data_IF_005278840975
#
_entry.id   IF_005278840975
#
_cell.length_a   1.000
_cell.length_b   1.000
_cell.length_c   1.000
_cell.angle_alpha   90.00
_cell.angle_beta   90.00
_cell.angle_gamma   90.00
#
_symmetry.space_group_name_H-M   'P 1'
#
loop_
_entity.id
_entity.type
_entity.pdbx_description
1 polymer ?
#
# COMPACT_ATOMS: atom_id res chain seq x y z
N UNK A 1 11.14 -8.85 -1.43
CA UNK A 1 9.82 -9.38 -2.52
C UNK A 1 9.11 -8.30 -3.46
N UNK A 2 8.23 -7.16 -3.18
CA UNK A 2 8.30 -6.90 -4.29
C UNK A 2 8.69 -6.47 -6.13
N UNK A 3 9.60 -5.81 -5.70
CA UNK A 3 10.87 -6.16 -6.87
C UNK A 3 10.61 -7.50 -8.09
N UNK A 4 11.39 -8.67 -6.43
CA UNK A 4 11.22 -10.04 -7.17
C UNK A 4 10.36 -10.41 -7.88
N UNK A 5 8.94 -10.52 -7.03
CA UNK A 5 7.88 -10.88 -8.09
C UNK A 5 7.29 -10.00 -9.03
N UNK A 6 7.83 -8.60 -9.32
CA UNK A 6 7.46 -8.03 -10.64
C UNK A 6 8.49 -8.28 -11.43
N UNK A 7 9.79 -9.03 -11.58
CA UNK A 7 10.80 -9.47 -12.65
C UNK A 7 10.07 -10.76 -13.15
N UNK A 8 9.43 -11.76 -11.69
CA UNK A 8 8.91 -12.99 -12.11
C UNK A 8 8.30 -13.20 -12.78
N UNK A 9 7.54 -11.79 -13.00
CA UNK A 9 5.83 -11.96 -13.80
C UNK A 9 6.67 -11.15 -15.03
N UNK A 10 8.02 -10.89 -15.35
CA UNK A 10 7.69 -10.24 -16.82
C UNK A 10 7.53 -8.70 -16.75
N UNK A 11 7.65 -7.84 -15.74
CA UNK A 11 7.65 -6.59 -15.05
C UNK A 11 8.90 -5.86 -15.36
N UNK A 12 8.64 -4.45 -15.60
CA UNK A 12 9.43 -3.78 -15.35
C UNK A 12 9.76 -2.90 -13.77
N UNK A 13 10.31 -3.06 -12.99
CA UNK A 13 10.14 -2.06 -12.24
C UNK A 13 11.17 -0.86 -11.69
N UNK A 14 10.17 0.65 -11.33
CA UNK A 14 11.35 1.57 -11.02
C UNK A 14 11.37 1.69 -9.85
N UNK A 15 12.42 1.86 -9.43
CA UNK A 15 12.56 2.44 -7.30
C UNK A 15 13.12 3.84 -7.49
N UNK A 16 12.16 4.61 -6.90
CA UNK A 16 12.24 6.14 -7.29
C UNK A 16 12.11 6.57 -5.17
N UNK A 17 12.83 7.43 -4.95
CA UNK A 17 12.05 8.24 -3.19
C UNK A 17 10.84 8.74 -3.80
N UNK A 18 9.80 9.43 -3.11
CA UNK A 18 8.73 9.83 -2.74
C UNK A 18 8.86 10.86 -3.34
N UNK A 19 9.99 12.46 -3.30
CA UNK A 19 10.09 13.38 -3.82
C UNK A 19 10.53 13.39 -5.18
N UNK A 20 11.05 12.24 -5.70
CA UNK A 20 11.69 12.39 -7.47
C UNK A 20 10.40 11.31 -7.97
N UNK A 21 9.45 10.95 -7.41
CA UNK A 21 8.11 10.72 -7.81
C UNK A 21 7.19 11.00 -9.34
N UNK A 22 7.16 12.45 -9.26
CA UNK A 22 6.53 13.49 -10.24
C UNK A 22 7.65 13.41 -11.32
N UNK A 23 9.29 13.54 -10.96
CA UNK A 23 9.99 13.68 -12.12
C UNK A 23 10.04 12.26 -12.94
N UNK A 24 10.07 11.15 -12.36
CA UNK A 24 9.99 10.02 -12.70
C UNK A 24 9.25 9.48 -13.40
N UNK A 25 8.00 9.99 -13.19
CA UNK A 25 6.60 10.01 -13.74
C UNK A 25 7.15 10.77 -15.27
N UNK A 26 7.24 12.15 -15.33
CA UNK A 26 7.91 13.20 -16.56
C UNK A 26 8.64 12.61 -17.50
N UNK A 27 9.46 12.35 -17.15
CA UNK A 27 10.52 11.57 -17.94
C UNK A 27 10.36 10.05 -18.38
N UNK A 28 9.41 9.04 -17.86
CA UNK A 28 8.85 7.85 -18.34
C UNK A 28 8.04 8.21 -19.84
N UNK A 29 8.69 7.37 -20.89
CA UNK A 29 7.51 7.57 -22.18
C UNK A 29 6.12 6.94 -21.96
N UNK A 30 6.13 5.90 -20.66
CA UNK A 30 4.33 5.78 -20.44
C UNK A 30 4.03 5.59 -19.25
N UNK A 31 2.91 6.05 -18.74
CA UNK A 31 2.69 5.81 -17.45
C UNK A 31 3.19 4.26 -17.04
N UNK A 32 3.48 4.29 -15.96
CA UNK A 32 3.56 3.22 -15.08
C UNK A 32 1.76 2.14 -14.95
N UNK A 33 1.47 0.56 -14.90
CA UNK A 33 0.43 0.55 -14.83
C UNK A 33 -0.23 0.58 -13.24
N UNK A 34 0.97 0.33 -12.51
CA UNK A 34 0.99 0.41 -10.48
C UNK A 34 1.67 1.07 -10.11
N UNK A 35 1.52 1.73 -8.73
CA UNK A 35 2.71 2.54 -8.04
C UNK A 35 2.25 2.21 -7.07
N UNK A 36 3.42 1.66 -6.13
CA UNK A 36 3.44 1.24 -4.70
C UNK A 36 4.62 2.39 -3.77
N UNK A 37 3.72 2.34 -2.58
CA UNK A 37 4.56 3.70 -1.72
C UNK A 37 4.56 3.05 -0.46
N UNK A 38 5.27 3.44 0.08
CA UNK A 38 4.96 3.51 1.90
C UNK A 38 3.90 4.33 2.73
N UNK A 39 3.33 3.86 3.41
CA UNK A 39 2.05 4.54 4.47
C UNK A 39 2.39 5.41 4.43
N UNK A 40 3.74 6.12 4.92
CA UNK A 40 3.94 7.37 6.11
C UNK A 40 4.22 8.30 4.43
N UNK A 41 3.70 7.81 3.15
CA UNK A 41 4.33 8.92 1.89
C UNK A 41 2.94 9.15 0.88
N UNK A 42 1.97 8.07 1.68
CA UNK A 42 0.93 7.59 0.95
C UNK A 42 -0.10 9.38 0.21
N UNK A 43 0.19 10.03 0.89
CA UNK A 43 -1.11 11.11 0.28
C UNK A 43 -0.34 12.30 -0.39
N UNK A 44 1.11 12.04 -0.50
CA UNK A 44 1.73 12.91 -1.64
C UNK A 44 2.30 11.86 -2.77
N UNK A 45 2.38 10.90 -2.79
CA UNK A 45 2.38 10.17 -3.44
C UNK A 45 1.25 9.99 -4.46
N UNK A 46 -0.15 9.70 -3.64
CA UNK A 46 -1.56 10.12 -4.41
C UNK A 46 -1.81 11.56 -4.93
N UNK A 47 -1.10 12.49 -4.95
CA UNK A 47 -1.30 14.51 -5.29
C UNK A 47 -0.35 13.98 -6.71
N UNK A 48 1.10 13.41 -6.89
CA UNK A 48 1.95 13.14 -8.05
C UNK A 48 1.52 12.29 -8.77
N UNK A 49 0.51 11.27 -8.24
CA UNK A 49 0.16 9.88 -9.78
C UNK A 49 -0.89 10.43 -10.25
N UNK A 50 -0.88 10.04 -11.66
CA UNK A 50 -2.56 10.54 -12.37
C UNK A 50 -3.52 9.17 -11.76
N UNK A 51 -4.30 9.60 -12.27
CA UNK A 51 -6.10 9.46 -11.80
C UNK A 51 -6.05 8.12 -12.68
N UNK A 52 -5.46 7.81 -13.68
CA UNK A 52 -5.22 6.77 -14.64
C UNK A 52 -4.46 5.94 -14.19
N UNK A 53 -3.64 6.00 -13.28
CA UNK A 53 -2.71 4.81 -13.05
C UNK A 53 -3.21 4.25 -11.42
N UNK A 54 -3.18 3.02 -11.25
CA UNK A 54 -3.28 2.43 -9.58
C UNK A 54 -1.99 2.28 -9.04
N UNK A 55 -2.50 2.97 -7.68
CA UNK A 55 -2.23 3.35 -6.46
C UNK A 55 -2.31 2.03 -5.31
N UNK A 56 -1.28 1.61 -4.93
CA UNK A 56 -1.28 0.75 -3.51
C UNK A 56 -0.31 1.33 -2.42
N UNK A 57 -0.44 1.15 -1.36
CA UNK A 57 0.81 0.36 -0.51
C UNK A 57 1.42 -0.67 -0.27
N UNK A 58 2.76 -0.77 0.17
CA UNK A 58 3.37 -1.91 0.50
C UNK A 58 2.49 -2.45 2.27
N UNK A 59 2.12 -1.84 2.68
CA UNK A 59 0.85 -2.62 3.88
C UNK A 59 -0.38 -3.05 3.14
N UNK A 60 -0.80 -2.87 2.44
CA UNK A 60 -2.30 -3.74 1.44
C UNK A 60 -1.73 -4.78 0.80
N UNK A 61 -0.51 -4.52 0.00
CA UNK A 61 -0.07 -5.42 -0.41
C UNK A 61 0.25 -6.82 0.46
N UNK A 62 0.38 -6.47 1.96
CA UNK A 62 1.28 -7.39 2.69
C UNK A 62 0.12 -7.56 3.53
N UNK A 63 -1.11 -7.03 3.62
CA UNK A 63 -2.53 -7.68 4.50
C UNK A 63 -2.81 -8.12 3.75
N UNK A 64 -2.96 -7.91 2.14
CA UNK A 64 -3.19 -9.12 1.34
C UNK A 64 -2.49 -10.22 1.16
N UNK A 65 -1.68 -10.06 1.04
CA UNK A 65 -0.31 -11.25 0.84
C UNK A 65 -0.42 -12.29 2.02
N UNK A 66 -0.11 -11.97 3.33
CA UNK A 66 -0.22 -12.38 4.67
C UNK A 66 -1.53 -12.41 5.24
N UNK A 67 -2.87 -12.50 4.69
CA UNK A 67 -4.17 -12.35 5.70
C UNK A 67 -5.20 -12.10 4.10
N UNK A 68 -6.11 -12.31 4.93
CA UNK A 68 -7.56 -11.76 4.02
C UNK A 68 -7.60 -9.74 4.02
N UNK A 69 -7.27 -9.50 2.85
CA UNK A 69 -7.56 -7.99 2.83
C UNK A 69 -9.47 -7.71 2.74
N UNK A 70 -10.63 -8.38 2.58
CA UNK A 70 -11.61 -8.39 2.65
C UNK A 70 -11.73 -8.25 3.78
N UNK A 71 -11.75 -9.08 4.58
CA UNK A 71 -12.28 -9.21 6.03
C UNK A 71 -11.50 -7.79 6.95
N UNK A 72 -10.27 -7.40 6.65
CA UNK A 72 -9.71 -6.45 7.14
C UNK A 72 -10.69 -5.04 6.55
N UNK A 73 -10.52 -5.02 5.52
CA UNK A 73 -11.35 -3.79 4.77
C UNK A 73 -13.30 -3.91 5.27
N UNK A 74 -14.05 -4.78 6.06
CA UNK A 74 -14.93 -5.05 6.70
C UNK A 74 -14.37 -5.30 8.38
N UNK A 75 -13.25 -5.41 8.68
CA UNK A 75 -13.22 -4.56 10.21
C UNK A 75 -13.22 -3.48 10.62
N UNK A 76 -12.00 -2.53 9.08
CA UNK A 76 -12.26 -1.43 9.46
C UNK A 76 -13.58 -0.54 9.23
N UNK A 77 -14.48 -1.35 8.59
CA UNK A 77 -15.67 -0.33 8.38
C UNK A 77 -16.30 -0.28 9.93
N UNK A 78 -16.35 -1.83 10.44
CA UNK A 78 -16.77 -1.56 11.55
C UNK A 78 -16.44 -0.82 12.76
N UNK A 79 -15.17 -0.15 12.18
CA UNK A 79 -15.22 0.66 13.13
C UNK A 79 -16.07 1.95 13.61
N UNK A 80 -16.68 1.90 12.79
CA UNK A 80 -17.78 3.44 12.20
C UNK A 80 -18.77 2.74 13.43
N UNK A 81 -19.06 1.48 13.99
CA UNK A 81 -20.59 1.32 14.43
C UNK A 81 -19.96 1.29 16.25
N UNK A 82 -18.35 1.39 16.52
CA UNK A 82 -18.79 1.14 18.29
C UNK A 82 -19.25 2.52 18.49
N UNK A 83 -19.29 1.93 19.76
CA UNK A 83 -20.20 2.79 21.12
C UNK A 83 -19.05 2.65 22.12
N UNK A 84 -19.30 3.91 23.10
CA UNK A 84 -18.74 3.69 24.13
C UNK A 84 -18.65 2.55 25.26
N UNK A 85 -17.81 2.21 26.00
CA UNK A 85 -17.87 0.70 26.67
C UNK A 85 -17.70 -0.50 25.69
N UNK A 86 -18.19 -0.33 24.37
CA UNK A 86 -16.82 -1.99 22.99
C UNK A 86 -15.83 -2.30 23.39
N UNK A 87 -15.47 -2.96 23.71
CA UNK A 87 -13.81 -3.66 23.86
C UNK A 87 -13.37 -3.99 22.09
N UNK A 88 -12.59 -4.03 22.27
CA UNK A 88 -11.73 -3.95 21.53
C UNK A 88 -10.35 -5.06 21.76
N UNK A 89 -10.27 -5.94 21.03
CA UNK A 89 -9.25 -6.22 20.93
C UNK A 89 -7.56 -5.74 20.15
N UNK A 90 -6.52 -5.52 20.89
CA UNK A 90 -5.29 -5.72 20.38
C UNK A 90 -4.85 -6.82 20.38
N UNK A 91 -4.45 -7.67 19.13
CA UNK A 91 -4.04 -8.90 18.92
C UNK A 91 -2.56 -8.64 18.46
N UNK A 92 -1.77 -9.37 18.74
CA UNK A 92 -0.14 -9.34 17.70
C UNK A 92 0.49 -10.53 17.59
N UNK A 93 0.59 -11.32 16.30
CA UNK A 93 1.28 -12.45 16.32
C UNK A 93 2.05 -12.84 16.45
N UNK A 94 3.24 -11.96 17.21
CA UNK A 94 4.43 -12.74 18.27
C UNK A 94 4.61 -11.85 19.05
N UNK A 95 5.25 -12.41 20.67
CA UNK A 95 5.41 -11.65 22.09
C UNK A 95 7.07 -11.45 21.96
N UNK A 96 7.52 -11.25 20.85
CA UNK A 96 8.98 -10.34 20.90
C UNK A 96 8.88 -9.26 20.06
N UNK A 97 8.41 -8.05 20.95
CA UNK A 97 8.17 -6.57 20.97
C UNK A 97 9.77 -6.21 21.22
N UNK A 98 10.25 -5.02 20.59
CA UNK A 98 11.32 -4.30 20.73
C UNK A 98 10.86 -2.93 20.37
#
# INVERSE_FOLDING_TARGET
>A
MTLRDALDNNACALVVKEDQLKLALSTLGKNPRLVITDSQAFSKVDADTPKDVSMTSFSILMARYKGDLTGFVEGARALKSLKEGDRVLISEGCTHHR
#
